data_IF_831021659321
#
_entry.id   IF_831021659321
#
_cell.length_a   1.000
_cell.length_b   1.000
_cell.length_c   1.000
_cell.angle_alpha   90.00
_cell.angle_beta   90.00
_cell.angle_gamma   90.00
#
_symmetry.space_group_name_H-M   'P 1'
#
loop_
_entity.id
_entity.type
_entity.pdbx_description
1 polymer ?
#
# COMPACT_ATOMS: atom_id res chain seq x y z
N UNK A 1 -11.14 -7.61 -19.58
CA UNK A 1 -12.26 -9.28 -19.73
C UNK A 1 -12.31 -10.08 -18.25
N UNK A 2 -13.33 -10.36 -18.04
CA UNK A 2 -13.11 -11.35 -16.48
C UNK A 2 -13.57 -13.01 -17.27
N UNK A 3 -12.90 -13.95 -16.49
CA UNK A 3 -12.79 -15.41 -16.87
C UNK A 3 -12.97 -15.84 -15.22
N UNK A 4 -14.59 -16.51 -15.64
CA UNK A 4 -14.84 -17.71 -14.13
C UNK A 4 -13.93 -18.84 -14.02
N UNK A 5 -12.88 -19.06 -12.97
CA UNK A 5 -12.43 -20.22 -12.52
C UNK A 5 -13.16 -20.78 -11.51
N UNK A 6 -13.10 -22.08 -11.32
CA UNK A 6 -13.66 -23.13 -10.21
C UNK A 6 -12.33 -23.39 -9.49
N UNK A 7 -12.63 -23.05 -8.03
CA UNK A 7 -11.51 -23.93 -7.21
C UNK A 7 -12.25 -24.57 -5.82
N UNK A 8 -11.69 -25.66 -5.94
CA UNK A 8 -11.98 -26.58 -4.74
C UNK A 8 -11.07 -26.00 -3.63
N UNK A 9 -11.27 -25.98 -2.17
CA UNK A 9 -10.56 -25.28 -1.02
C UNK A 9 -10.63 -26.65 -0.40
N UNK A 10 -9.71 -27.00 0.46
CA UNK A 10 -9.74 -27.69 2.19
C UNK A 10 -10.42 -26.68 2.55
N UNK A 11 -11.39 -27.86 3.44
CA UNK A 11 -12.28 -27.17 4.50
C UNK A 11 -11.81 -25.91 5.58
N UNK A 12 -10.60 -26.44 6.23
CA UNK A 12 -9.90 -25.41 6.96
C UNK A 12 -9.73 -24.44 6.23
N UNK A 13 -8.95 -24.10 5.01
CA UNK A 13 -8.70 -23.11 4.37
C UNK A 13 -10.11 -22.10 4.13
N UNK A 14 -11.48 -22.76 3.66
CA UNK A 14 -12.74 -22.03 3.72
C UNK A 14 -13.32 -21.35 5.05
N UNK A 15 -13.12 -21.92 5.93
CA UNK A 15 -13.29 -21.57 7.19
C UNK A 15 -12.51 -20.41 7.23
N UNK A 16 -11.45 -20.24 7.15
CA UNK A 16 -10.22 -19.09 7.61
C UNK A 16 -10.54 -18.14 6.39
N UNK A 17 -10.73 -17.93 5.79
CA UNK A 17 -11.08 -17.43 3.85
C UNK A 17 -12.70 -16.78 4.28
N UNK A 18 -13.60 -17.47 5.01
CA UNK A 18 -15.11 -17.61 5.07
C UNK A 18 -14.81 -15.96 6.50
N UNK A 19 -13.83 -16.74 7.57
CA UNK A 19 -13.55 -15.54 9.08
C UNK A 19 -13.11 -14.38 8.38
N UNK A 20 -12.01 -14.07 7.62
CA UNK A 20 -11.52 -13.09 6.78
C UNK A 20 -12.55 -11.91 5.88
N UNK A 21 -13.18 -12.80 5.23
CA UNK A 21 -14.50 -11.90 4.40
C UNK A 21 -15.49 -11.26 5.00
N UNK A 22 -16.04 -12.11 6.48
CA UNK A 22 -17.13 -11.52 7.28
C UNK A 22 -15.88 -10.32 8.32
N UNK A 23 -14.70 -10.03 8.20
CA UNK A 23 -13.77 -8.99 9.14
C UNK A 23 -13.75 -7.89 8.43
N UNK A 24 -13.73 -8.23 6.71
CA UNK A 24 -13.79 -7.22 6.14
C UNK A 24 -14.47 -6.72 5.57
N UNK A 25 -16.26 -7.60 5.82
CA UNK A 25 -17.74 -6.87 5.25
C UNK A 25 -17.48 -7.09 3.72
N UNK A 26 -16.42 -7.53 2.75
CA UNK A 26 -16.75 -7.64 1.81
C UNK A 26 -17.14 -9.02 1.05
N UNK A 27 -17.73 -9.15 -0.13
CA UNK A 27 -18.26 -10.29 -0.88
C UNK A 27 -17.13 -11.34 -1.23
N UNK A 28 -17.36 -12.63 -0.91
CA UNK A 28 -16.41 -13.83 -1.02
C UNK A 28 -15.94 -13.43 -2.68
N UNK A 29 -16.42 -12.87 -3.75
CA UNK A 29 -16.05 -12.76 -4.83
C UNK A 29 -14.88 -11.91 -4.80
N UNK A 30 -14.95 -10.77 -4.27
CA UNK A 30 -14.46 -9.55 -4.56
C UNK A 30 -13.00 -9.68 -3.57
N UNK A 31 -13.28 -10.22 -2.18
CA UNK A 31 -11.80 -11.01 -1.34
C UNK A 31 -10.56 -11.83 -2.27
N UNK A 32 -11.47 -13.26 -3.22
CA UNK A 32 -10.62 -14.28 -3.67
C UNK A 32 -9.66 -13.19 -4.87
N UNK A 33 -10.83 -12.44 -5.48
CA UNK A 33 -9.53 -11.81 -6.36
C UNK A 33 -8.73 -10.82 -5.68
N UNK A 34 -9.00 -9.99 -4.71
CA UNK A 34 -8.02 -9.42 -4.26
C UNK A 34 -6.42 -10.03 -3.31
N UNK A 35 -7.01 -10.83 -3.00
CA UNK A 35 -6.03 -12.11 -2.49
C UNK A 35 -5.25 -12.60 -3.58
N UNK A 36 -5.77 -13.13 -4.60
CA UNK A 36 -4.71 -13.57 -5.70
C UNK A 36 -4.34 -12.52 -6.45
N UNK A 37 -4.77 -11.18 -6.72
CA UNK A 37 -4.36 -10.71 -7.43
C UNK A 37 -2.84 -9.98 -6.40
N UNK A 38 -3.08 -9.79 -5.04
CA UNK A 38 -1.90 -9.77 -4.22
C UNK A 38 -0.64 -10.52 -4.67
N UNK A 39 -1.23 -11.73 -4.12
CA UNK A 39 -0.34 -13.38 -4.35
C UNK A 39 0.58 -12.96 -5.57
N UNK A 40 -0.36 -12.66 -6.99
CA UNK A 40 0.19 -12.37 -7.95
C UNK A 40 1.56 -11.82 -7.96
N UNK A 41 1.06 -10.44 -7.55
CA UNK A 41 1.75 -9.41 -7.52
C UNK A 41 3.29 -9.11 -6.44
N UNK A 42 3.06 -10.02 -5.34
CA UNK A 42 4.07 -10.19 -4.80
C UNK A 42 4.90 -11.58 -5.12
N UNK A 43 4.72 -12.25 -5.93
CA UNK A 43 5.56 -13.44 -7.15
C UNK A 43 6.64 -12.42 -8.12
N UNK A 44 5.69 -11.70 -8.33
CA UNK A 44 5.96 -10.72 -9.42
C UNK A 44 6.77 -9.56 -9.04
N UNK A 45 7.18 -8.57 -7.32
CA UNK A 45 7.87 -8.15 -6.86
C UNK A 45 7.93 -8.69 -5.47
N UNK A 46 9.16 -9.53 -5.34
CA UNK A 46 9.17 -10.17 -3.98
C UNK A 46 9.76 -9.44 -2.96
N UNK A 47 9.65 -8.17 -2.62
CA UNK A 47 10.07 -7.16 -1.83
C UNK A 47 8.88 -6.94 -1.30
N UNK A 48 7.65 -6.70 -2.07
CA UNK A 48 6.57 -6.00 -1.82
C UNK A 48 5.55 -6.86 -1.28
N UNK A 49 4.72 -6.60 0.02
CA UNK A 49 3.69 -6.88 1.11
C UNK A 49 2.57 -6.25 0.97
N UNK A 50 1.37 -6.60 1.36
CA UNK A 50 0.37 -5.88 0.96
C UNK A 50 -0.16 -6.06 2.73
N UNK A 51 -0.89 -5.04 3.25
CA UNK A 51 -0.86 -4.19 4.61
C UNK A 51 -2.13 -3.37 4.26
N UNK A 52 -2.62 -3.88 5.86
CA UNK A 52 -3.84 -3.20 6.11
C UNK A 52 -3.52 -1.75 6.82
N UNK A 53 -3.93 0.00 5.76
CA UNK A 53 -3.34 0.70 6.10
C UNK A 53 -5.24 1.49 6.58
N UNK A 54 -4.98 2.86 7.25
CA UNK A 54 -6.00 3.47 7.85
C UNK A 54 -6.83 3.83 6.26
N UNK A 55 -6.22 3.68 5.21
CA UNK A 55 -6.80 4.16 4.35
C UNK A 55 -7.18 2.69 3.24
N UNK A 56 -7.00 1.70 3.53
CA UNK A 56 -7.12 0.79 2.62
C UNK A 56 -5.95 -0.31 2.69
N UNK A 57 -6.34 -1.50 1.85
CA UNK A 57 -5.15 -2.23 2.00
C UNK A 57 -4.31 -1.36 1.04
N UNK A 58 -2.88 -1.96 1.28
CA UNK A 58 -1.77 -0.82 0.48
C UNK A 58 -0.78 -1.82 0.44
N UNK A 59 -0.19 -2.03 -1.08
CA UNK A 59 1.38 -1.94 -1.00
C UNK A 59 2.55 -1.64 -0.48
N UNK A 60 3.34 -2.15 0.51
CA UNK A 60 4.26 -1.78 1.14
C UNK A 60 5.70 -2.36 0.85
N UNK A 61 6.72 -1.66 1.03
CA UNK A 61 7.74 -1.99 1.25
C UNK A 61 8.04 -3.43 2.59
N UNK A 62 8.20 -4.62 2.34
CA UNK A 62 8.74 -5.84 3.55
C UNK A 62 9.62 -5.58 4.52
N UNK A 63 9.03 -5.56 5.54
CA UNK A 63 9.78 -4.79 7.00
C UNK A 63 10.41 -3.45 6.91
N UNK A 64 9.15 -2.99 6.66
CA UNK A 64 9.75 -0.90 7.17
C UNK A 64 8.33 -0.66 7.51
N UNK A 65 6.78 -1.21 7.12
CA UNK A 65 5.82 -0.31 7.16
C UNK A 65 5.51 0.51 6.25
N UNK A 66 6.58 1.14 5.58
CA UNK A 66 6.29 2.37 4.39
C UNK A 66 5.49 1.97 3.02
N UNK A 67 4.27 2.62 2.77
CA UNK A 67 3.95 2.57 1.60
C UNK A 67 4.39 2.22 0.70
N UNK A 68 4.11 1.77 -0.86
CA UNK A 68 5.28 1.85 -2.05
C UNK A 68 5.07 3.48 -2.41
N UNK A 69 3.79 3.92 -2.24
CA UNK A 69 3.50 5.57 -2.80
C UNK A 69 4.09 6.59 -1.69
N UNK A 70 4.09 6.23 -0.63
CA UNK A 70 4.92 7.12 0.65
C UNK A 70 6.60 6.95 -0.22
N UNK A 71 7.15 5.95 -0.01
CA UNK A 71 8.78 5.82 -0.72
C UNK A 71 8.75 6.14 -1.94
N UNK A 72 8.29 6.40 -2.78
CA UNK A 72 7.95 7.02 -4.11
C UNK A 72 7.38 8.53 -4.03
N UNK A 73 6.88 8.99 -3.70
CA UNK A 73 6.57 10.44 -2.94
C UNK A 73 8.01 11.21 -2.38
N UNK A 74 8.09 10.74 -1.48
CA UNK A 74 9.82 10.88 -0.53
C UNK A 74 11.07 10.89 -2.08
N UNK A 75 11.45 9.70 -2.11
CA UNK A 75 11.97 10.24 -3.45
C UNK A 75 11.98 10.97 -4.42
N UNK A 76 10.94 11.12 -4.90
CA UNK A 76 10.35 12.47 -5.86
C UNK A 76 10.98 13.82 -5.17
N UNK A 77 10.70 13.80 -3.69
CA UNK A 77 10.98 15.15 -2.78
C UNK A 77 12.34 15.39 -2.84
N UNK A 78 13.03 13.88 -2.26
CA UNK A 78 14.73 13.99 -2.17
C UNK A 78 15.79 14.21 -2.96
N UNK A 79 15.30 13.62 -4.43
CA UNK A 79 15.93 13.47 -5.21
C UNK A 79 16.76 12.37 -5.34
N UNK A 80 17.27 11.91 -4.93
CA UNK A 80 17.83 10.58 -4.66
C UNK A 80 18.23 9.22 -3.58
N UNK A 81 18.31 8.16 -3.67
CA UNK A 81 18.21 7.31 -3.05
C UNK A 81 19.22 7.37 -2.13
N UNK A 82 20.37 7.73 -2.35
CA UNK A 82 21.41 8.07 -0.80
C UNK A 82 20.11 8.81 0.19
N UNK A 83 19.03 10.07 -0.01
CA UNK A 83 19.20 10.81 0.63
C UNK A 83 17.71 10.81 1.16
N UNK A 84 17.26 9.27 0.87
CA UNK A 84 16.06 8.72 1.25
C UNK A 84 16.63 7.24 2.21
N UNK A 85 17.71 6.93 2.01
CA UNK A 85 17.95 5.95 2.80
C UNK A 85 18.87 6.83 3.98
N UNK A 86 19.57 8.04 4.18
CA UNK A 86 20.00 8.84 5.37
C UNK A 86 19.18 9.13 5.76
N UNK A 87 17.58 10.01 5.61
CA UNK A 87 16.26 9.78 6.05
C UNK A 87 15.75 8.87 6.76
N UNK A 88 15.34 8.20 6.30
CA UNK A 88 15.13 6.39 6.92
C UNK A 88 16.22 5.39 6.83
N UNK A 89 16.70 5.11 7.90
CA UNK A 89 18.08 4.04 8.19
C UNK A 89 17.47 2.26 7.81
N UNK A 90 15.77 2.44 8.22
CA UNK A 90 15.12 1.18 8.32
C UNK A 90 15.21 0.74 6.80
N UNK A 91 14.86 1.67 5.80
CA UNK A 91 14.69 1.74 4.20
C UNK A 91 16.23 1.17 4.24
N UNK A 92 16.20 -0.10 3.25
CA UNK A 92 17.23 -0.59 2.70
C UNK A 92 17.32 -0.06 1.11
N UNK A 93 18.34 0.13 0.33
CA UNK A 93 18.90 0.54 -0.97
C UNK A 93 17.92 -0.60 -1.93
N UNK A 94 17.70 -1.58 -1.69
CA UNK A 94 17.03 -3.06 -2.16
C UNK A 94 15.28 -2.57 -2.24
N UNK A 95 15.14 -2.32 -0.90
CA UNK A 95 13.39 -2.36 -0.67
C UNK A 95 13.38 -0.82 -1.08
N UNK A 96 14.34 0.23 -1.52
CA UNK A 96 14.17 1.67 -2.76
C UNK A 96 13.77 1.09 -3.98
N UNK A 97 14.44 0.05 -4.65
CA UNK A 97 14.66 -0.62 -5.41
C UNK A 97 13.25 -1.55 -5.82
N UNK A 98 12.93 -2.38 -5.30
CA UNK A 98 11.70 -3.01 -5.03
C UNK A 98 10.64 -1.98 -5.29
N UNK A 99 10.44 -0.60 -4.84
CA UNK A 99 9.83 0.21 -4.37
C UNK A 99 9.48 0.58 -5.39
N UNK A 100 10.28 1.25 -6.51
CA UNK A 100 10.43 1.88 -7.52
C UNK A 100 10.03 0.81 -9.12
N UNK A 101 10.65 -0.27 -8.77
CA UNK A 101 9.96 -1.24 -9.84
C UNK A 101 8.33 -1.54 -9.85
N UNK A 102 7.77 -1.55 -8.72
CA UNK A 102 6.89 -2.05 -8.38
C UNK A 102 5.65 -0.53 -9.03
N UNK A 103 6.11 0.62 -9.04
CA UNK A 103 5.44 1.78 -8.78
C UNK A 103 5.43 1.53 -10.72
N UNK A 104 6.76 1.15 -11.05
CA UNK A 104 7.14 1.40 -12.74
C UNK A 104 5.83 0.17 -13.29
N UNK A 105 5.55 -0.64 -12.44
CA UNK A 105 4.30 -1.50 -13.04
C UNK A 105 2.69 -1.69 -12.75
N UNK A 106 2.86 -0.89 -11.76
CA UNK A 106 0.90 -0.42 -11.31
C UNK A 106 1.01 1.39 -11.11
N UNK A 107 1.53 2.03 -12.13
CA UNK A 107 1.98 3.43 -12.25
C UNK A 107 0.45 4.44 -11.64
N UNK A 108 -0.83 4.08 -12.10
CA UNK A 108 -2.00 4.38 -11.94
C UNK A 108 -2.68 4.34 -10.29
N UNK A 109 -2.31 3.24 -9.69
CA UNK A 109 -2.51 3.15 -8.48
C UNK A 109 -1.53 4.04 -7.39
N UNK A 110 -0.21 4.07 -7.84
CA UNK A 110 0.82 4.76 -7.14
C UNK A 110 0.59 5.91 -7.44
N UNK A 111 0.10 6.27 -8.58
CA UNK A 111 -0.60 8.15 -8.43
C UNK A 111 -1.64 8.69 -8.17
N UNK A 112 -2.77 7.93 -7.76
CA UNK A 112 -3.52 7.84 -7.44
C UNK A 112 -3.69 8.15 -5.75
N UNK A 113 -2.90 6.95 -5.01
CA UNK A 113 -2.51 6.88 -3.68
C UNK A 113 -1.48 8.41 -3.31
N UNK A 114 -0.98 9.18 -4.53
CA UNK A 114 -0.23 10.38 -4.35
C UNK A 114 -0.95 11.57 -4.27
N UNK A 115 -1.84 11.34 -5.41
CA UNK A 115 -2.82 12.68 -5.46
C UNK A 115 -3.91 12.34 -4.17
N UNK A 116 -4.73 11.18 -3.98
CA UNK A 116 -5.45 10.97 -2.93
C UNK A 116 -4.70 11.54 -1.45
N UNK A 117 -3.01 11.72 -1.15
CA UNK A 117 -3.06 12.04 -0.24
C UNK A 117 -2.26 13.55 0.01
N UNK A 118 -2.21 14.34 -1.48
CA UNK A 118 -1.78 15.42 -1.60
C UNK A 118 -3.53 16.45 -1.44
N UNK A 119 -4.49 15.51 -1.77
CA UNK A 119 -5.92 16.42 -2.02
C UNK A 119 -6.17 16.59 -0.77
N UNK A 120 -5.81 16.25 0.56
CA UNK A 120 -5.97 16.75 2.00
C UNK A 120 -5.29 18.26 1.67
N UNK A 121 -5.88 19.15 0.77
CA UNK A 121 -5.82 20.56 1.62
C UNK A 121 -5.31 21.17 3.03
N UNK A 122 -4.94 22.34 3.41
CA UNK A 122 -4.49 22.73 4.29
C UNK A 122 -5.79 22.94 4.98
N UNK A 123 -7.07 23.57 4.50
CA UNK A 123 -8.10 23.78 4.79
C UNK A 123 -9.38 22.74 4.68
N UNK A 124 -8.82 21.76 3.81
CA UNK A 124 -10.38 20.66 4.13
C UNK A 124 -9.32 19.73 5.43
N UNK A 125 -7.86 19.44 5.75
CA UNK A 125 -7.42 19.51 7.28
C UNK A 125 -7.90 20.11 8.12
N UNK A 126 -7.95 21.24 7.91
CA UNK A 126 -8.17 22.12 8.86
C UNK A 126 -10.11 22.05 9.36
N UNK A 127 -10.67 21.56 8.38
CA UNK A 127 -12.06 21.25 8.49
C UNK A 127 -12.14 20.18 9.37
N UNK A 128 -11.70 19.19 8.86
CA UNK A 128 -12.22 17.80 9.11
C UNK A 128 -11.54 16.90 10.74
N UNK A 129 -10.19 17.84 10.43
CA UNK A 129 -8.88 17.93 12.04
C UNK A 129 -8.35 19.08 12.27
N UNK A 130 -9.86 19.57 13.01
CA UNK A 130 -9.30 21.03 13.58
C UNK A 130 -8.22 21.02 14.81
N UNK A 131 -8.17 19.77 15.00
CA UNK A 131 -6.69 19.84 16.50
C UNK A 131 -5.26 19.31 15.89
N UNK A 132 -5.26 19.14 14.15
CA UNK A 132 -3.69 18.99 13.92
C UNK A 132 -3.60 20.63 13.56
N UNK A 133 -4.69 21.54 13.18
CA UNK A 133 -4.07 22.88 12.69
C UNK A 133 -3.42 23.44 14.10
N UNK A 134 -2.13 24.03 13.53
CA UNK A 134 -0.95 24.64 14.29
C UNK A 134 -0.12 23.38 15.19
N UNK A 135 -0.02 22.54 14.49
CA UNK A 135 1.30 21.29 15.29
C UNK A 135 2.66 22.18 13.92
N UNK A 136 3.03 22.92 14.59
CA UNK A 136 4.35 23.65 14.18
C UNK A 136 5.59 22.53 13.79
N UNK A 137 6.13 21.34 12.93
CA UNK A 137 7.24 20.82 13.09
C UNK A 137 8.47 21.41 14.47
N UNK A 138 8.41 20.54 15.46
CA UNK A 138 9.63 20.81 16.82
C UNK A 138 11.02 21.21 15.73
N UNK A 139 11.43 22.42 16.03
CA UNK A 139 12.80 22.73 15.11
C UNK A 139 13.91 21.04 15.27
#
# INVERSE_FOLDING_TARGET
MSRRISVRMPDDQAERFLREQRLRRQRSSDLLRDLVEEALRMRECPGIVFLDAPTGRQATVAGTGLAVWEVVSLWRSLGSVGALLDRFPHLSERGVRDALAYAERFPDEIEAAIQENEALDETELRRRYPYLTGLEPEP
#
